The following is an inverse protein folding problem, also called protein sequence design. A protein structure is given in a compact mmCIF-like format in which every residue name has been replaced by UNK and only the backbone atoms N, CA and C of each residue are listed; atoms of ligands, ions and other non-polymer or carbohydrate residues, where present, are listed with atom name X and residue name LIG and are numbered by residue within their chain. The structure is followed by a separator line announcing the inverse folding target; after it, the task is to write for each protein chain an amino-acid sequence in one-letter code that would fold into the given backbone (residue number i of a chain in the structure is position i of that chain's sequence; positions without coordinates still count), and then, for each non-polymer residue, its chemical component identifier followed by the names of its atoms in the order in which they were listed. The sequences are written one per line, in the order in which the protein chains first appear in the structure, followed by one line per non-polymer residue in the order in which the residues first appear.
data_IF_799453515928
#
_entry.id   IF_799453515928
#
_cell.length_a   1.000
_cell.length_b   1.000
_cell.length_c   1.000
_cell.angle_alpha   90.00
_cell.angle_beta   90.00
_cell.angle_gamma   90.00
#
_symmetry.space_group_name_H-M   'P 1'
#
loop_
_entity.id
_entity.type
_entity.pdbx_description
1 polymer ?
#
# COMPACT_ATOMS: atom_id res chain seq x y z
N UNK A 1 -58.17 25.07 3.93
CA UNK A 1 -56.66 24.81 3.98
C UNK A 1 -56.02 24.15 4.82
N UNK A 2 -56.63 23.63 5.63
CA UNK A 2 -55.69 22.61 6.41
C UNK A 2 -55.12 21.61 5.93
N UNK A 3 -55.56 20.74 4.89
CA UNK A 3 -55.17 19.79 4.36
C UNK A 3 -53.31 19.65 4.01
N UNK A 4 -53.22 20.42 2.82
CA UNK A 4 -52.68 20.71 2.26
C UNK A 4 -50.80 21.43 2.84
N UNK A 5 -51.21 22.14 4.17
CA UNK A 5 -50.08 22.02 5.34
C UNK A 5 -49.71 21.14 6.24
N UNK A 6 -50.62 20.53 5.95
CA UNK A 6 -50.20 18.70 6.98
C UNK A 6 -49.70 18.09 6.17
N UNK A 7 -49.73 18.31 4.77
CA UNK A 7 -49.43 17.22 3.87
C UNK A 7 -47.42 17.63 3.69
N UNK A 8 -47.66 18.89 3.45
CA UNK A 8 -46.35 19.60 3.79
C UNK A 8 -45.18 19.66 5.05
N UNK A 9 -45.88 19.58 5.75
CA UNK A 9 -45.07 19.57 7.22
C UNK A 9 -44.74 18.21 7.60
N UNK A 10 -45.78 16.83 6.83
CA UNK A 10 -45.15 15.50 6.96
C UNK A 10 -44.21 15.25 6.06
N UNK A 11 -44.06 16.18 4.94
CA UNK A 11 -42.96 15.72 3.57
C UNK A 11 -41.47 16.51 4.16
N UNK A 12 -41.66 17.24 5.26
CA UNK A 12 -40.46 18.35 5.51
C UNK A 12 -40.09 16.86 6.73
N UNK A 13 -40.68 16.90 7.52
CA UNK A 13 -40.23 15.92 8.34
C UNK A 13 -39.97 14.33 8.38
N UNK A 14 -40.44 14.48 7.20
CA UNK A 14 -39.94 12.39 6.44
C UNK A 14 -38.18 13.16 5.60
N UNK A 15 -38.41 14.44 5.73
CA UNK A 15 -37.22 14.65 4.14
C UNK A 15 -35.39 14.72 5.73
N UNK A 16 -35.83 15.40 6.29
CA UNK A 16 -34.92 15.34 7.81
C UNK A 16 -34.70 14.08 8.26
N UNK A 17 -35.42 13.01 8.66
CA UNK A 17 -34.82 11.70 9.37
C UNK A 17 -34.80 10.91 7.86
N UNK A 18 -35.02 11.24 6.60
CA UNK A 18 -34.03 10.45 5.74
C UNK A 18 -32.52 11.40 5.24
N UNK A 19 -32.51 12.17 6.00
CA UNK A 19 -31.33 12.73 5.51
C UNK A 19 -30.16 12.30 6.65
N UNK A 20 -30.68 12.22 8.18
CA UNK A 20 -30.44 11.61 9.42
C UNK A 20 -30.17 10.65 9.49
N UNK A 21 -30.69 9.62 8.65
CA UNK A 21 -30.51 7.84 8.59
C UNK A 21 -29.80 7.76 7.29
N UNK A 22 -29.52 8.65 6.47
CA UNK A 22 -28.93 8.60 5.37
C UNK A 22 -27.33 8.93 5.55
N UNK A 23 -27.39 10.14 6.93
CA UNK A 23 -25.85 10.79 7.34
C UNK A 23 -25.29 9.65 8.38
N UNK A 24 -26.79 9.05 8.94
CA UNK A 24 -25.90 7.90 9.97
C UNK A 24 -25.69 6.19 9.31
N UNK A 25 -26.18 5.80 8.41
CA UNK A 25 -26.09 5.25 7.10
C UNK A 25 -24.29 5.53 6.57
N UNK A 26 -24.27 6.28 6.30
CA UNK A 26 -23.08 6.71 5.49
C UNK A 26 -21.98 7.32 6.64
N UNK A 27 -22.33 7.58 7.58
CA UNK A 27 -21.21 6.92 8.58
C UNK A 27 -21.30 5.43 9.25
N UNK A 28 -22.30 4.74 9.18
CA UNK A 28 -22.24 3.35 9.46
C UNK A 28 -21.27 2.63 8.55
N UNK A 29 -21.62 3.27 7.45
CA UNK A 29 -20.89 2.72 6.32
C UNK A 29 -19.46 2.94 6.09
N UNK A 30 -18.87 4.42 6.83
CA UNK A 30 -17.44 5.04 6.98
C UNK A 30 -16.82 4.05 8.20
N UNK A 31 -17.73 3.75 9.50
CA UNK A 31 -17.42 3.28 10.43
C UNK A 31 -17.32 1.44 10.23
N UNK A 32 -18.13 1.00 9.15
CA UNK A 32 -18.47 -0.54 8.79
C UNK A 32 -17.13 -0.52 7.43
N UNK A 33 -16.08 0.26 7.35
CA UNK A 33 -14.80 0.44 6.48
C UNK A 33 -14.29 -0.61 7.24
N UNK A 34 -14.34 -2.11 7.28
CA UNK A 34 -13.25 -2.98 8.13
C UNK A 34 -12.10 -2.84 7.63
N UNK A 35 -10.92 -2.79 8.68
CA UNK A 35 -9.73 -3.08 8.74
C UNK A 35 -9.31 -3.81 8.18
N UNK A 36 -8.88 -3.36 6.76
CA UNK A 36 -8.20 -4.99 5.91
C UNK A 36 -7.67 -5.96 6.43
N UNK A 37 -6.33 -5.18 7.64
CA UNK A 37 -5.46 -5.93 8.35
C UNK A 37 -6.39 -7.10 9.26
N UNK A 38 -7.80 -6.18 9.57
CA UNK A 38 -8.07 -7.26 10.99
C UNK A 38 -9.06 -8.44 10.37
N UNK A 39 -9.17 -7.80 8.67
CA UNK A 39 -10.55 -8.60 8.04
C UNK A 39 -9.39 -10.15 7.63
N UNK A 40 -8.44 -9.66 6.94
CA UNK A 40 -7.30 -10.47 6.68
C UNK A 40 -6.55 -11.13 8.02
N UNK A 41 -6.05 -10.35 8.69
CA UNK A 41 -5.30 -11.40 9.81
C UNK A 41 -5.69 -11.25 11.04
N UNK A 42 -6.75 -11.79 10.94
CA UNK A 42 -7.94 -11.66 12.31
C UNK A 42 -7.48 -11.98 14.07
N UNK A 43 -6.27 -12.36 13.55
CA UNK A 43 -5.31 -12.84 15.00
C UNK A 43 -4.25 -11.92 15.02
N UNK A 44 -3.29 -11.23 14.61
CA UNK A 44 -2.23 -10.98 14.41
C UNK A 44 -2.19 -9.48 14.42
N UNK A 45 -1.64 -8.73 15.52
CA UNK A 45 -1.59 -7.30 15.69
C UNK A 45 -0.33 -7.17 14.79
N UNK A 46 0.68 -7.90 14.20
CA UNK A 46 1.75 -7.62 13.80
C UNK A 46 2.17 -8.57 12.57
N UNK A 47 1.88 -8.37 11.31
CA UNK A 47 1.74 -8.74 9.63
C UNK A 47 3.06 -8.48 9.66
N UNK A 48 3.83 -9.63 9.47
CA UNK A 48 4.96 -9.34 8.90
C UNK A 48 4.82 -10.23 7.58
N UNK A 49 5.97 -9.55 6.35
CA UNK A 49 6.02 -9.86 4.95
C UNK A 49 5.99 -11.51 4.55
N UNK A 50 6.44 -12.60 5.52
CA UNK A 50 6.50 -13.95 5.21
C UNK A 50 4.86 -14.35 5.37
N UNK A 51 3.97 -13.87 6.50
CA UNK A 51 3.01 -13.93 6.67
C UNK A 51 1.95 -13.27 4.99
N UNK A 52 2.58 -12.20 4.88
CA UNK A 52 1.66 -11.76 3.41
C UNK A 52 2.27 -12.62 2.11
N UNK A 53 3.03 -13.18 2.13
CA UNK A 53 3.49 -14.02 1.16
C UNK A 53 2.87 -15.20 1.40
N UNK A 54 2.87 -15.68 2.70
CA UNK A 54 2.37 -16.89 2.90
C UNK A 54 0.48 -17.02 2.78
N UNK A 55 0.40 -15.86 3.07
CA UNK A 55 -1.53 -15.74 2.80
C UNK A 55 -1.28 -15.87 1.04
N UNK A 56 -0.55 -15.00 -0.09
CA UNK A 56 -0.95 -15.24 -1.33
C UNK A 56 -0.88 -16.62 -1.80
N UNK A 57 -0.50 -17.24 -1.31
CA UNK A 57 0.27 -19.13 -1.34
C UNK A 57 -1.20 -19.67 -1.03
N UNK A 58 -1.29 -19.31 0.11
CA UNK A 58 -1.94 -20.31 0.51
C UNK A 58 -3.59 -20.27 0.54
N UNK A 59 -3.92 -18.88 0.60
CA UNK A 59 -5.03 -18.19 0.15
C UNK A 59 -5.68 -18.06 -0.93
N UNK A 60 -6.87 -19.04 -1.49
CA UNK A 60 -7.82 -18.89 -2.81
C UNK A 60 -9.07 -18.25 -2.19
N UNK A 61 -9.21 -18.21 -1.55
CA UNK A 61 -10.59 -17.27 -1.45
C UNK A 61 -10.68 -16.20 -0.02
N UNK A 62 -10.10 -14.98 -0.98
CA UNK A 62 -10.23 -13.62 -0.43
C UNK A 62 -11.52 -13.21 -0.18
N UNK A 63 -12.24 -12.43 0.62
CA UNK A 63 -13.18 -11.69 -0.02
C UNK A 63 -13.43 -11.10 -1.21
N UNK A 64 -13.83 -9.68 -1.16
CA UNK A 64 -14.01 -8.98 -2.57
C UNK A 64 -13.16 -8.75 -3.43
N UNK A 65 -13.09 -8.52 -4.41
CA UNK A 65 -12.01 -8.12 -5.72
C UNK A 65 -11.31 -7.17 -5.14
N UNK A 66 -12.07 -5.75 -4.50
CA UNK A 66 -11.61 -4.91 -4.02
C UNK A 66 -10.41 -5.11 -2.82
N UNK A 67 -10.68 -6.00 -1.77
CA UNK A 67 -9.27 -6.46 -0.42
C UNK A 67 -8.46 -6.99 -1.55
N UNK A 68 -8.00 -7.56 -2.00
CA UNK A 68 -7.34 -8.57 -3.11
C UNK A 68 -6.59 -7.22 -3.61
N UNK A 69 -7.29 -6.16 -4.34
CA UNK A 69 -6.60 -5.20 -4.96
C UNK A 69 -5.46 -4.30 -3.66
N UNK A 70 -6.19 -3.57 -2.69
CA UNK A 70 -5.53 -3.36 -1.95
C UNK A 70 -4.38 -4.25 -1.02
N UNK A 71 -4.25 -5.49 -0.71
CA UNK A 71 -3.53 -6.06 -0.22
C UNK A 71 -2.29 -6.69 -0.99
N UNK A 72 -2.89 -6.81 -2.67
CA UNK A 72 -1.47 -6.41 -3.89
C UNK A 72 -1.21 -5.07 -3.40
N UNK A 73 -1.56 -3.80 -3.49
CA UNK A 73 -0.86 -2.96 -3.08
C UNK A 73 -0.28 -2.77 -2.00
N UNK A 74 -0.63 -2.91 -0.64
CA UNK A 74 0.29 -3.32 0.23
C UNK A 74 1.74 -4.00 0.09
N UNK A 75 1.25 -5.19 -0.45
CA UNK A 75 2.66 -6.61 -1.28
C UNK A 75 3.59 -5.50 -1.83
N UNK A 76 3.32 -4.97 -2.82
CA UNK A 76 3.65 -4.42 -4.21
C UNK A 76 4.73 -2.98 -3.06
N UNK A 77 4.23 -2.53 -2.14
CA UNK A 77 4.76 -1.43 -1.69
C UNK A 77 5.85 -2.12 -0.57
N UNK A 78 5.81 -2.79 0.60
CA UNK A 78 6.28 -3.39 1.40
C UNK A 78 7.12 -4.31 0.59
N UNK A 79 7.37 -4.85 -0.25
CA UNK A 79 8.34 -5.83 -1.00
C UNK A 79 9.00 -5.29 -2.28
N UNK A 80 8.66 -4.47 -3.17
CA UNK A 80 9.22 -4.06 -4.57
C UNK A 80 9.80 -2.76 -4.14
N UNK A 81 8.90 -1.61 -3.40
CA UNK A 81 9.18 -0.24 -3.31
C UNK A 81 9.63 0.01 -2.16
N UNK A 82 9.87 -0.68 -1.03
CA UNK A 82 10.12 -0.51 0.77
C UNK A 82 10.87 -1.84 0.85
N UNK A 83 11.30 -2.51 -0.39
CA UNK A 83 11.91 -3.90 0.03
C UNK A 83 13.24 -3.64 0.97
N UNK A 84 12.87 -4.18 2.32
CA UNK A 84 13.95 -4.17 3.67
C UNK A 84 14.40 -5.96 3.80
N UNK A 85 14.46 -6.06 4.85
CA UNK A 85 15.16 -7.91 4.71
C UNK A 85 13.40 -8.30 5.35
N UNK A 86 13.41 -9.99 5.24
CA UNK A 86 12.25 -10.82 5.12
C UNK A 86 11.38 -10.46 6.53
N UNK A 87 12.21 -9.90 7.70
CA UNK A 87 11.87 -9.90 9.15
C UNK A 87 11.15 -8.27 9.62
N UNK A 88 11.13 -8.15 8.72
CA UNK A 88 10.25 -6.33 8.85
C UNK A 88 8.97 -5.84 9.27
N UNK A 89 8.35 -6.42 10.49
CA UNK A 89 7.05 -5.84 10.37
C UNK A 89 6.54 -4.91 9.11
N UNK A 90 5.36 -4.91 8.68
CA UNK A 90 4.34 -4.21 8.14
C UNK A 90 4.30 -3.17 8.65
N UNK A 91 4.39 -1.56 8.40
CA UNK A 91 3.68 -0.60 9.39
C UNK A 91 2.45 -0.67 9.04
N UNK A 92 1.11 -0.34 9.57
CA UNK A 92 0.16 -0.12 9.80
C UNK A 92 -0.42 0.94 8.91
N UNK A 93 0.28 2.07 8.99
CA UNK A 93 0.24 3.08 7.75
C UNK A 93 -0.43 2.37 6.66
N UNK A 94 0.72 1.53 6.08
CA UNK A 94 0.35 1.02 4.82
C UNK A 94 -1.10 0.78 4.69
N UNK A 95 -1.41 -0.46 5.39
CA UNK A 95 -2.29 -0.90 5.64
C UNK A 95 -4.14 0.03 5.58
N UNK A 96 -3.71 1.07 6.20
CA UNK A 96 -4.45 2.43 6.20
C UNK A 96 -4.68 3.27 5.29
N UNK A 97 -3.68 3.67 4.54
CA UNK A 97 -3.18 4.08 3.38
C UNK A 97 -3.91 3.27 2.63
N UNK A 98 -3.76 2.24 1.79
CA UNK A 98 -4.70 1.42 0.71
C UNK A 98 -6.39 1.17 0.91
N UNK A 99 -6.51 1.62 1.90
CA UNK A 99 -8.22 1.68 2.22
C UNK A 99 -8.58 2.92 2.11
N UNK A 100 -7.67 4.26 1.63
CA UNK A 100 -8.00 4.88 1.02
C UNK A 100 -7.06 5.66 -0.32
N UNK A 101 -7.73 4.86 -1.36
CA UNK A 101 -6.93 5.08 -2.63
C UNK A 101 -7.09 6.54 -2.99
N UNK A 102 -7.39 7.90 -2.59
CA UNK A 102 -6.70 8.96 -3.17
C UNK A 102 -5.94 9.31 -2.43
N UNK A 103 -5.31 9.29 -0.92
CA UNK A 103 -4.19 9.44 -0.65
C UNK A 103 -3.08 8.04 -0.64
N UNK A 104 -3.72 6.93 -1.49
CA UNK A 104 -2.42 6.32 -1.62
C UNK A 104 -1.93 6.30 -3.02
N UNK A 105 -2.69 6.98 -3.60
CA UNK A 105 -1.92 7.38 -5.30
C UNK A 105 -1.52 8.86 -5.13
N UNK A 106 -1.90 9.72 -4.83
CA UNK A 106 -1.38 11.13 -4.01
C UNK A 106 0.22 11.12 -3.34
N UNK A 107 0.15 9.78 -2.82
CA UNK A 107 1.39 9.74 -1.57
C UNK A 107 2.29 9.63 -2.58
N UNK A 108 3.62 10.58 -1.92
CA UNK A 108 4.61 10.23 -2.40
C UNK A 108 5.58 9.19 -2.49
N UNK A 109 5.53 8.05 -3.41
CA UNK A 109 5.80 6.88 -3.35
C UNK A 109 7.58 6.73 -3.58
N UNK A 110 7.59 7.64 -4.92
CA UNK A 110 8.68 7.55 -5.68
C UNK A 110 9.75 8.69 -5.13
N UNK A 111 9.72 9.29 -3.96
CA UNK A 111 10.48 10.27 -3.42
C UNK A 111 11.02 9.28 -2.36
N UNK A 112 9.87 8.85 -1.79
CA UNK A 112 10.21 7.82 -0.58
C UNK A 112 11.28 6.63 -1.19
N UNK A 113 11.09 5.93 -2.05
CA UNK A 113 11.79 4.83 -2.41
C UNK A 113 13.36 5.44 -3.16
N UNK A 114 13.43 6.36 -3.78
CA UNK A 114 14.07 7.21 -4.14
C UNK A 114 15.31 7.49 -2.16
N UNK A 115 14.97 8.14 -1.53
CA UNK A 115 15.45 8.40 -0.44
C UNK A 115 15.64 7.08 0.45
N UNK A 116 15.33 6.33 0.36
CA UNK A 116 15.68 4.95 0.72
C UNK A 116 16.46 4.26 0.56
N UNK A 117 16.81 4.32 -0.85
CA UNK A 117 17.42 3.40 -2.33
C UNK A 117 18.90 4.32 -1.85
N UNK A 118 18.85 5.82 -1.87
CA UNK A 118 20.32 6.54 -1.90
C UNK A 118 20.75 5.97 -0.40
N UNK A 119 20.16 5.90 0.73
CA UNK A 119 20.55 5.68 1.93
C UNK A 119 21.00 4.18 2.32
N UNK A 120 20.25 3.04 1.18
CA UNK A 120 20.97 1.91 1.12
C UNK A 120 22.31 2.17 0.42
N UNK A 121 22.72 2.36 -0.76
CA UNK A 121 23.69 2.81 -1.15
C UNK A 121 24.53 3.13 -0.29
N UNK A 122 24.31 4.42 0.42
CA UNK A 122 25.45 5.01 1.06
C UNK A 122 25.38 3.81 2.53
N UNK A 123 24.84 3.17 3.13
CA UNK A 123 25.05 2.35 3.93
C UNK A 123 26.30 1.20 3.53
N UNK A 124 25.90 0.84 2.19
CA UNK A 124 27.05 -0.74 1.49
C UNK A 124 27.72 0.09 1.78
N UNK A 125 28.14 1.15 0.58
CA UNK A 125 29.54 1.81 0.11
C UNK A 125 30.43 2.36 1.61
N UNK A 126 30.03 2.71 3.03
CA UNK A 126 30.22 2.96 4.09
C UNK A 126 30.55 1.59 4.85
N UNK A 127 29.80 0.45 4.73
CA UNK A 127 30.30 -0.75 5.08
C UNK A 127 31.33 -2.06 4.11
N UNK A 128 31.93 -1.32 3.57
CA UNK A 128 33.73 -1.90 2.56
C UNK A 128 34.51 -3.04 3.08
N UNK A 129 34.13 -2.86 4.64
CA UNK A 129 35.14 -3.69 5.50
C UNK A 129 34.70 -5.13 5.97
N UNK A 130 33.69 -6.04 5.42
CA UNK A 130 33.44 -7.18 5.64
C UNK A 130 34.70 -7.55 6.12
N UNK A 131 34.73 -8.30 7.36
CA UNK A 131 35.96 -9.08 8.06
C UNK A 131 36.71 -10.51 7.04
N UNK A 132 35.74 -10.88 5.98
CA UNK A 132 36.26 -11.78 5.13
C UNK A 132 37.13 -11.34 3.46
N UNK A 133 37.38 -10.54 3.53
CA UNK A 133 37.61 -9.66 2.01
C UNK A 133 36.64 -9.89 1.40
N UNK A 134 35.90 -10.73 0.92
CA UNK A 134 34.71 -10.50 0.02
C UNK A 134 33.90 -9.14 0.28
N UNK A 135 33.43 -8.40 -0.49
CA UNK A 135 32.83 -7.47 -0.89
C UNK A 135 31.43 -7.96 -1.55
N UNK A 136 30.62 -8.14 -0.38
CA UNK A 136 29.27 -8.55 -0.66
C UNK A 136 28.23 -7.03 -0.25
N UNK A 137 27.31 -6.54 -0.92
CA UNK A 137 26.26 -5.58 -0.79
C UNK A 137 25.02 -6.09 -0.55
N UNK A 138 24.24 -6.17 -0.07
CA UNK A 138 22.64 -6.50 -0.19
C UNK A 138 22.03 -5.28 -0.34
N UNK A 139 21.78 -5.11 -2.16
CA UNK A 139 21.19 -3.60 -2.09
C UNK A 139 19.58 -3.96 -1.96
N UNK A 140 19.34 -3.61 -1.35
CA UNK A 140 17.49 -4.06 -0.91
C UNK A 140 17.02 -2.37 -2.15
N UNK A 141 15.59 -3.01 -2.19
CA UNK A 141 14.45 -1.60 -2.93
C UNK A 141 14.26 -1.88 -3.92
N UNK A 142 14.51 -0.38 -5.09
CA UNK A 142 14.62 0.33 -6.43
C UNK A 142 15.74 -0.06 -7.15
N UNK A 143 16.89 -0.68 -7.17
CA UNK A 143 17.74 -0.36 -7.49
C UNK A 143 17.91 -1.38 -9.29
N UNK A 144 17.02 -2.01 -9.77
CA UNK A 144 16.44 -2.90 -10.60
C UNK A 144 15.80 -1.65 -11.65
N UNK A 145 15.07 -1.05 -10.96
CA UNK A 145 13.95 0.20 -11.63
C UNK A 145 14.85 1.19 -12.32
N UNK A 146 15.47 1.40 -10.85
CA UNK A 146 16.65 2.65 -11.49
C UNK A 146 17.67 1.87 -12.34
N UNK A 147 18.31 0.91 -12.16
CA UNK A 147 18.65 0.23 -13.22
C UNK A 147 18.48 0.50 -14.83
N UNK A 148 17.12 -0.14 -15.03
CA UNK A 148 16.57 0.17 -16.17
C UNK A 148 16.22 1.29 -16.99
N UNK A 149 15.93 2.30 -16.16
CA UNK A 149 15.64 3.92 -16.18
C UNK A 149 17.22 4.46 -16.81
N UNK A 150 18.03 3.85 -15.89
CA UNK A 150 19.41 4.62 -16.52
C UNK A 150 20.15 3.83 -17.28
N UNK A 151 19.59 2.67 -18.01
CA UNK A 151 19.58 2.19 -19.46
C UNK A 151 18.91 2.72 -20.39
N UNK A 152 17.59 3.09 -20.40
CA UNK A 152 16.86 4.04 -21.03
C UNK A 152 16.97 5.03 -21.44
N UNK A 153 17.50 6.07 -20.59
CA UNK A 153 17.93 7.42 -20.41
C UNK A 153 19.59 7.39 -20.55
N UNK A 154 20.52 6.74 -21.23
CA UNK A 154 22.06 6.39 -21.51
C UNK A 154 21.93 4.82 -22.15
N UNK A 155 21.69 5.44 -23.52
CA UNK A 155 22.12 4.66 -24.36
C UNK A 155 23.44 4.12 -24.46
N UNK A 156 24.54 3.97 -23.85
CA UNK A 156 25.38 3.93 -24.22
C UNK A 156 25.87 2.82 -22.66
N UNK A 157 25.03 3.13 -22.17
CA UNK A 157 25.47 1.97 -20.38
C UNK A 157 24.22 0.64 -21.11
N UNK A 158 23.17 1.19 -21.61
CA UNK A 158 22.01 0.25 -22.11
C UNK A 158 22.75 -1.02 -23.05
N UNK A 159 23.46 -0.33 -23.98
CA UNK A 159 24.02 -1.08 -25.20
C UNK A 159 25.48 -2.08 -24.68
N UNK A 160 25.89 -1.69 -23.68
CA UNK A 160 27.13 -1.79 -22.94
C UNK A 160 26.82 -3.38 -22.27
N UNK A 161 25.58 -2.77 -21.19
CA UNK A 161 25.32 -4.00 -20.21
C UNK A 161 23.88 -4.34 -20.24
N UNK A 162 23.08 -4.36 -21.32
CA UNK A 162 21.94 -4.48 -21.35
C UNK A 162 21.62 -5.11 -22.52
N UNK A 163 20.99 -6.37 -22.81
CA UNK A 163 20.09 -6.78 -23.93
C UNK A 163 18.80 -6.81 -23.72
N UNK A 164 17.98 -5.96 -24.69
CA UNK A 164 16.58 -5.98 -24.98
C UNK A 164 16.62 -7.57 -25.49
N UNK A 165 15.49 -8.14 -24.95
CA UNK A 165 14.95 -9.24 -25.19
C UNK A 165 13.59 -9.28 -26.04
#
# INVERSE_FOLDING_TARGET
MGHIVNFLLFNLGLFWVLDDVLFFWIVMLQILRIDLKKLTFQKNTNVSRRDLKEFFITHQKIGNDEDVVKLAKVFMVENILMSKREIILIDDFVFKLVDDEDKFEDYPWGRLCYKETIKYFCQALRNKKNKDGKRSYEVCVFPWVLQVWVFEIIPRLGSKFASRF
#
